data_IF_459469798835
#
_entry.id   IF_459469798835
#
_cell.length_a   1.000
_cell.length_b   1.000
_cell.length_c   1.000
_cell.angle_alpha   90.00
_cell.angle_beta   90.00
_cell.angle_gamma   90.00
#
_symmetry.space_group_name_H-M   'P 1'
#
loop_
_entity.id
_entity.type
_entity.pdbx_description
1 polymer ?
#
# COMPACT_ATOMS: atom_id res chain seq x y z
N UNK A 1 -0.42 -7.03 10.95
CA UNK A 1 0.58 -5.91 10.54
C UNK A 1 2.05 -6.37 10.12
N UNK A 2 2.09 -7.70 10.51
CA UNK A 2 4.04 -8.19 10.26
C UNK A 2 4.26 -7.36 9.19
N UNK A 3 3.87 -7.73 7.83
CA UNK A 3 4.56 -6.56 7.10
C UNK A 3 5.02 -5.56 7.16
N UNK A 4 4.04 -4.61 7.93
CA UNK A 4 5.04 -3.07 8.13
C UNK A 4 6.51 -3.28 8.76
N UNK A 5 5.84 -4.14 10.04
CA UNK A 5 7.17 -4.53 10.66
C UNK A 5 8.44 -5.19 9.77
N UNK A 6 8.55 -5.89 8.78
CA UNK A 6 9.28 -6.54 8.24
C UNK A 6 9.96 -5.70 7.35
N UNK A 7 9.25 -4.65 6.37
CA UNK A 7 9.62 -3.59 5.22
C UNK A 7 9.89 -2.57 5.74
N UNK A 8 9.64 -2.07 6.80
CA UNK A 8 10.07 -1.07 7.87
C UNK A 8 10.02 -0.97 8.93
N UNK A 9 10.33 -1.90 9.40
CA UNK A 9 11.23 -2.03 10.69
C UNK A 9 10.44 -1.38 11.96
N UNK A 10 9.11 -0.75 11.68
CA UNK A 10 8.20 -0.21 12.56
C UNK A 10 6.64 -0.33 12.36
N UNK A 11 5.61 -0.06 12.76
CA UNK A 11 4.09 -0.56 13.10
C UNK A 11 3.73 0.64 12.64
N UNK A 12 4.36 2.01 13.36
CA UNK A 12 3.60 3.06 12.64
C UNK A 12 3.37 3.49 11.30
N UNK A 13 3.56 3.22 10.23
CA UNK A 13 3.10 3.33 9.03
C UNK A 13 1.95 2.35 8.53
N UNK A 14 1.87 1.87 9.26
CA UNK A 14 0.74 0.52 8.87
C UNK A 14 -0.46 0.80 7.96
N UNK A 15 -1.08 2.04 8.40
CA UNK A 15 -2.44 2.63 7.87
C UNK A 15 -2.23 3.03 6.72
N UNK A 16 -0.78 3.77 5.93
CA UNK A 16 -0.45 3.79 5.11
C UNK A 16 -0.20 2.89 3.90
N UNK A 17 0.03 1.62 4.34
CA UNK A 17 0.59 0.32 3.69
C UNK A 17 -0.76 -0.27 3.59
N UNK A 18 -1.56 -0.28 4.48
CA UNK A 18 -3.28 -0.53 4.29
C UNK A 18 -3.86 -0.32 3.12
N UNK A 19 -3.65 1.18 3.01
CA UNK A 19 -4.34 2.73 2.15
C UNK A 19 -3.43 1.95 1.25
N UNK A 20 -1.92 1.76 0.32
CA UNK A 20 -1.92 1.42 -0.16
C UNK A 20 -2.13 -0.18 -1.08
N UNK A 21 -2.42 -0.76 -0.36
CA UNK A 21 -2.97 -2.16 -0.42
C UNK A 21 -4.40 -2.75 -1.24
N UNK A 22 -5.17 -1.84 -0.10
CA UNK A 22 -6.85 -1.37 -0.56
C UNK A 22 -7.08 -0.54 -1.65
N UNK A 23 -6.03 0.71 -1.48
CA UNK A 23 -6.40 1.52 -3.36
C UNK A 23 -5.55 0.54 -4.55
N UNK A 24 -4.61 -0.01 -3.87
CA UNK A 24 -4.28 -1.13 -5.26
C UNK A 24 -5.02 -2.22 -5.72
N UNK A 25 -5.81 -2.80 -4.95
CA UNK A 25 -6.77 -4.24 -5.01
C UNK A 25 -7.76 -3.24 -5.87
N UNK A 26 -8.74 -2.39 -5.06
CA UNK A 26 -10.28 -1.68 -5.50
C UNK A 26 -10.14 -0.92 -6.60
N UNK A 27 -9.14 -0.05 -6.99
CA UNK A 27 -8.82 0.91 -7.86
C UNK A 27 -10.10 2.09 -7.90
N UNK A 28 -10.34 2.21 -6.58
CA UNK A 28 -11.22 3.41 -5.82
C UNK A 28 -10.94 4.71 -6.53
N UNK A 29 -9.88 5.33 -6.33
CA UNK A 29 -9.02 6.13 -6.77
C UNK A 29 -8.01 5.95 -7.24
N UNK A 30 -7.33 6.89 -8.11
CA UNK A 30 -6.16 6.75 -9.19
C UNK A 30 -4.65 7.00 -7.97
N UNK A 31 -3.71 6.18 -8.76
CA UNK A 31 -2.33 6.05 -7.37
C UNK A 31 -1.93 7.64 -7.46
N UNK A 32 -1.90 8.51 -8.22
CA UNK A 32 -1.73 9.68 -8.24
C UNK A 32 -2.72 10.62 -6.87
N UNK A 33 -4.16 10.14 -6.94
CA UNK A 33 -4.74 10.90 -6.18
C UNK A 33 -4.11 10.13 -4.82
N UNK A 34 -4.22 9.24 -4.19
CA UNK A 34 -3.77 8.77 -3.05
C UNK A 34 -2.44 8.57 -2.47
N UNK A 35 -1.20 9.33 -3.46
CA UNK A 35 0.47 9.80 -3.01
C UNK A 35 -0.02 11.50 -2.74
N UNK A 36 -1.01 11.92 -3.49
CA UNK A 36 -0.71 13.43 -3.37
C UNK A 36 -1.73 13.25 -1.76
N UNK A 37 -3.22 12.59 -1.31
CA UNK A 37 -3.68 12.46 -0.18
C UNK A 37 -2.32 12.26 0.81
N UNK A 38 -1.96 11.13 0.49
CA UNK A 38 -0.63 10.51 1.84
C UNK A 38 0.50 11.87 1.87
N UNK A 39 1.04 12.19 1.01
CA UNK A 39 1.73 13.81 0.80
C UNK A 39 1.56 14.69 2.06
N UNK A 40 0.22 15.03 1.60
CA UNK A 40 -0.30 16.21 2.29
C UNK A 40 -0.51 16.09 3.46
N UNK A 41 -1.10 14.91 3.72
CA UNK A 41 -1.44 14.75 5.68
C UNK A 41 -0.54 13.91 6.39
N UNK A 42 1.16 13.55 5.75
CA UNK A 42 2.48 13.27 6.85
C UNK A 42 2.36 14.46 7.36
N UNK A 43 3.36 14.01 8.77
CA UNK A 43 3.94 14.81 9.59
C UNK A 43 4.90 15.27 8.60
N UNK A 44 5.64 16.25 9.23
CA UNK A 44 7.08 16.75 9.17
C UNK A 44 8.12 15.53 9.11
N UNK A 45 8.69 15.46 8.38
CA UNK A 45 10.13 14.51 8.81
C UNK A 45 9.43 13.37 8.57
N UNK A 46 7.96 12.89 8.14
CA UNK A 46 8.03 11.63 7.84
C UNK A 46 7.17 10.89 6.40
N UNK A 47 7.54 12.47 5.60
CA UNK A 47 7.03 11.78 4.40
C UNK A 47 7.41 10.86 3.57
N UNK A 48 8.82 11.18 3.34
CA UNK A 48 9.24 9.47 2.38
C UNK A 48 8.98 8.12 2.90
N UNK A 49 9.01 8.42 4.29
CA UNK A 49 8.22 7.03 5.08
C UNK A 49 6.94 6.19 4.54
N UNK A 50 6.33 7.46 4.78
CA UNK A 50 4.58 7.64 4.38
C UNK A 50 4.88 6.50 2.87
N UNK A 51 5.17 7.51 1.67
CA UNK A 51 5.22 7.17 0.51
C UNK A 51 5.91 5.91 0.05
N UNK A 52 7.20 5.18 0.97
CA UNK A 52 7.83 4.06 1.00
C UNK A 52 6.49 3.07 1.28
N UNK A 53 5.75 3.52 2.65
CA UNK A 53 4.76 2.52 2.71
C UNK A 53 3.62 2.52 1.98
N UNK A 54 3.59 3.46 1.32
CA UNK A 54 2.27 3.52 0.39
C UNK A 54 2.58 2.41 -0.71
N UNK A 55 3.53 2.56 -1.17
CA UNK A 55 4.33 1.77 -2.23
C UNK A 55 4.53 0.39 -2.44
N UNK A 56 5.22 0.23 -0.41
CA UNK A 56 5.05 -1.15 -0.61
C UNK A 56 3.62 -2.11 -0.62
N UNK A 57 2.30 -1.24 -0.07
CA UNK A 57 1.09 -1.57 0.02
C UNK A 57 1.05 -1.68 -1.72
N UNK A 58 0.77 -1.31 -2.46
CA UNK A 58 0.57 -1.03 -3.70
C UNK A 58 0.89 -2.23 -4.35
N UNK A 59 2.93 -2.66 -4.07
CA UNK A 59 3.20 -3.91 -5.17
C UNK A 59 2.88 -5.36 -4.04
N UNK A 60 2.36 -5.21 -3.02
CA UNK A 60 1.54 -6.04 -2.37
C UNK A 60 0.38 -6.54 -2.92
N UNK A 61 -0.31 -5.36 -3.57
CA UNK A 61 -1.65 -5.44 -4.14
C UNK A 61 -1.24 -5.84 -5.89
N UNK A 62 -0.44 -5.35 -6.07
CA UNK A 62 0.25 -5.46 -7.70
C UNK A 62 0.30 -7.31 -7.39
N UNK A 63 1.00 -7.83 -6.79
CA UNK A 63 1.33 -9.79 -6.92
C UNK A 63 0.24 -10.52 -6.28
N UNK A 64 -0.87 -9.62 -5.15
CA UNK A 64 -1.96 -10.51 -4.64
C UNK A 64 -2.59 -10.44 -6.26
N UNK A 65 -2.78 -9.77 -6.94
CA UNK A 65 -3.89 -9.12 -8.52
C UNK A 65 -3.02 -10.57 -9.10
N UNK A 66 -1.98 -10.56 -9.46
CA UNK A 66 -1.05 -11.48 -10.27
C UNK A 66 -1.55 -12.71 -9.78
N UNK A 67 -0.97 -13.35 -8.43
CA UNK A 67 -1.55 -14.87 -8.30
C UNK A 67 -2.96 -14.84 -8.07
N UNK A 68 -4.28 -14.61 -7.68
CA UNK A 68 -5.66 -14.47 -8.42
C UNK A 68 -5.65 -14.60 -9.96
N UNK A 69 -4.54 -14.03 -10.89
CA UNK A 69 -4.96 -14.60 -12.19
C UNK A 69 -4.48 -15.98 -12.44
N UNK A 70 -3.61 -16.35 -11.53
CA UNK A 70 -2.80 -17.80 -11.79
C UNK A 70 -3.91 -18.76 -11.49
N UNK A 71 -4.91 -18.04 -10.27
CA UNK A 71 -6.30 -19.37 -10.18
C UNK A 71 -6.85 -19.63 -10.64
N UNK A 72 -7.27 -20.05 -11.82
CA UNK A 72 -8.58 -20.70 -12.74
C UNK A 72 -9.92 -20.81 -11.95
N UNK A 73 -10.51 -19.70 -12.11
CA UNK A 73 -11.55 -20.43 -11.29
C UNK A 73 -12.31 -21.39 -12.05
N UNK A 74 -12.19 -22.38 -10.24
CA UNK A 74 -13.30 -23.52 -10.59
C UNK A 74 -14.21 -22.92 -9.66
N UNK A 75 -15.32 -22.60 -9.73
CA UNK A 75 -16.69 -22.48 -9.54
C UNK A 75 -17.20 -23.10 -10.28
#
# INVERSE_FOLDING_TARGET
MQLALKELGRTVFSNVLALGIVTGITKVVSDEAIVNAVKRRAPRGTEEMNLKALNIGFNFAKKYMEQKSIDPVTV
#
